data_IF_605642976520
#
_entry.id   IF_605642976520
#
_cell.length_a   1.000
_cell.length_b   1.000
_cell.length_c   1.000
_cell.angle_alpha   90.00
_cell.angle_beta   90.00
_cell.angle_gamma   90.00
#
_symmetry.space_group_name_H-M   'P 1'
#
loop_
_entity.id
_entity.type
_entity.pdbx_description
1 polymer ?
#
# COMPACT_ATOMS: atom_id res chain seq x y z
N UNK A 1 -30.90 -2.23 -13.91
CA UNK A 1 -31.23 -1.57 -12.29
C UNK A 1 -29.90 -0.54 -12.56
N UNK A 2 -29.93 0.84 -12.27
CA UNK A 2 -28.53 1.41 -11.61
C UNK A 2 -28.77 1.41 -10.17
N UNK A 3 -28.32 0.49 -8.87
CA UNK A 3 -27.51 0.72 -7.74
C UNK A 3 -27.00 1.44 -7.61
N UNK A 4 -26.78 3.20 -7.22
CA UNK A 4 -26.23 4.17 -6.69
C UNK A 4 -25.20 3.49 -6.05
N UNK A 5 -23.92 4.21 -5.56
CA UNK A 5 -22.95 3.92 -4.25
C UNK A 5 -23.93 4.07 -2.74
N UNK A 6 -25.17 4.48 -2.85
CA UNK A 6 -25.81 4.43 -1.23
C UNK A 6 -26.81 3.57 -1.50
N UNK A 7 -26.75 2.27 -2.21
CA UNK A 7 -27.65 1.29 -2.09
C UNK A 7 -26.81 -0.18 -1.40
N UNK A 8 -25.64 0.24 -1.76
CA UNK A 8 -24.87 -1.04 -1.48
C UNK A 8 -24.52 -0.79 0.33
N UNK A 9 -24.15 0.67 0.99
CA UNK A 9 -24.16 0.46 2.36
C UNK A 9 -25.40 0.28 3.00
N UNK A 10 -26.56 0.00 2.83
CA UNK A 10 -27.44 -0.21 3.21
C UNK A 10 -27.97 -1.77 3.28
N UNK A 11 -27.06 -2.81 1.85
CA UNK A 11 -28.09 -3.72 2.31
C UNK A 11 -27.05 -5.15 2.81
N UNK A 12 -26.25 -4.52 3.91
CA UNK A 12 -24.62 -5.80 4.39
C UNK A 12 -25.38 -5.86 6.20
N UNK A 13 -26.73 -5.54 6.21
CA UNK A 13 -26.56 -5.37 7.72
C UNK A 13 -27.99 -6.45 7.76
N UNK A 14 -28.57 -7.62 6.98
CA UNK A 14 -29.38 -8.71 7.05
C UNK A 14 -29.10 -9.62 6.84
N UNK A 15 -28.40 -10.39 7.70
CA UNK A 15 -28.39 -11.99 7.82
C UNK A 15 -26.87 -12.48 9.04
N UNK A 16 -27.58 -12.13 10.30
CA UNK A 16 -27.70 -12.74 11.42
C UNK A 16 -28.73 -13.21 12.57
N UNK A 17 -29.70 -13.86 12.28
CA UNK A 17 -30.90 -14.11 12.99
C UNK A 17 -30.63 -14.69 14.40
N UNK A 18 -30.74 -13.18 14.99
CA UNK A 18 -30.80 -13.51 16.48
C UNK A 18 -31.83 -12.73 17.27
N UNK A 19 -32.94 -12.96 17.66
CA UNK A 19 -34.13 -12.03 18.19
C UNK A 19 -33.06 -11.74 19.54
N UNK A 20 -32.60 -10.51 19.34
CA UNK A 20 -31.72 -9.50 20.54
C UNK A 20 -32.94 -8.71 20.52
N UNK A 21 -33.55 -8.06 21.90
CA UNK A 21 -34.63 -7.40 21.70
C UNK A 21 -34.08 -5.95 21.78
N UNK A 22 -34.50 -4.77 21.26
CA UNK A 22 -33.89 -3.54 20.96
C UNK A 22 -33.58 -2.47 22.31
N UNK A 23 -33.83 -3.27 23.29
CA UNK A 23 -33.93 -2.84 24.73
C UNK A 23 -32.42 -3.35 25.03
N UNK A 24 -31.66 -4.20 24.40
CA UNK A 24 -30.22 -4.07 25.02
C UNK A 24 -28.93 -3.70 24.41
N UNK A 25 -29.36 -2.89 23.15
CA UNK A 25 -28.09 -2.60 22.26
C UNK A 25 -27.89 -1.26 22.48
N UNK A 26 -28.06 -0.30 23.48
CA UNK A 26 -27.82 0.94 23.84
C UNK A 26 -26.61 0.76 24.83
N UNK A 27 -27.41 -0.14 25.92
CA UNK A 27 -26.52 -0.28 27.18
C UNK A 27 -24.89 -1.10 26.70
N UNK A 28 -24.88 -1.96 25.59
CA UNK A 28 -23.35 -2.43 25.17
C UNK A 28 -22.81 -1.61 24.35
N UNK A 29 -23.63 -0.23 23.69
CA UNK A 29 -22.82 1.06 23.06
C UNK A 29 -21.98 1.95 23.91
N UNK A 30 -23.00 2.23 24.49
CA UNK A 30 -22.48 2.98 25.74
C UNK A 30 -21.45 2.90 27.04
N UNK A 31 -21.10 1.22 26.82
CA UNK A 31 -20.31 0.86 27.83
C UNK A 31 -18.76 1.31 27.65
N UNK A 32 -17.87 2.38 28.09
CA UNK A 32 -16.67 2.71 27.68
C UNK A 32 -15.55 1.68 27.62
N UNK A 33 -15.99 1.15 29.29
CA UNK A 33 -14.90 -0.30 29.24
C UNK A 33 -14.70 -1.62 27.93
N UNK A 34 -15.85 -1.31 27.24
CA UNK A 34 -15.82 -2.45 25.99
C UNK A 34 -15.67 -1.81 24.50
N UNK A 35 -15.67 -0.38 24.98
CA UNK A 35 -15.44 0.23 23.65
C UNK A 35 -14.20 1.58 23.80
N UNK A 36 -13.47 1.66 24.90
CA UNK A 36 -12.79 2.33 25.31
C UNK A 36 -12.47 3.83 24.42
N UNK A 37 -12.26 3.51 22.85
CA UNK A 37 -11.85 4.22 22.11
C UNK A 37 -12.60 4.69 21.30
N UNK A 38 -13.81 3.91 21.25
CA UNK A 38 -14.62 4.52 20.06
C UNK A 38 -15.66 6.20 19.99
N UNK A 39 -15.27 6.79 19.14
CA UNK A 39 -14.85 7.98 19.23
C UNK A 39 -13.50 8.71 18.38
N UNK A 40 -12.56 8.58 19.05
CA UNK A 40 -11.36 8.98 19.03
C UNK A 40 -10.78 8.44 17.49
N UNK A 41 -11.22 7.22 16.85
CA UNK A 41 -10.87 6.23 15.69
C UNK A 41 -11.91 5.97 15.22
N UNK A 42 -12.99 6.33 15.32
CA UNK A 42 -14.43 6.20 14.55
C UNK A 42 -14.10 6.07 13.37
N UNK A 43 -13.40 6.58 12.17
CA UNK A 43 -13.44 6.37 11.15
C UNK A 43 -12.13 5.91 10.46
N UNK A 44 -11.26 4.84 11.34
CA UNK A 44 -10.26 4.25 10.66
C UNK A 44 -11.09 2.95 10.59
N UNK A 45 -10.36 2.34 9.55
CA UNK A 45 -11.01 1.16 9.12
C UNK A 45 -9.85 0.03 9.34
N UNK A 46 -9.30 -0.33 10.54
CA UNK A 46 -8.55 -1.21 10.58
C UNK A 46 -8.78 -2.96 10.30
N UNK A 47 -8.22 -3.63 9.54
CA UNK A 47 -7.70 -4.86 9.21
C UNK A 47 -6.67 -6.12 10.08
N UNK A 48 -7.13 -6.81 10.45
CA UNK A 48 -5.95 -7.29 11.56
C UNK A 48 -5.64 -8.59 10.82
N UNK A 49 -3.88 -9.18 10.79
CA UNK A 49 -3.49 -10.25 10.09
C UNK A 49 -2.23 -10.51 11.27
N UNK A 50 -1.80 -11.57 10.48
CA UNK A 50 -0.70 -12.30 11.65
C UNK A 50 0.17 -13.05 10.17
N UNK A 51 1.28 -13.10 10.52
CA UNK A 51 2.89 -13.08 9.42
C UNK A 51 3.09 -14.32 10.12
N UNK A 52 3.64 -15.33 10.13
CA UNK A 52 4.40 -16.44 10.99
C UNK A 52 6.09 -16.26 10.38
N UNK A 53 6.70 -15.52 10.48
CA UNK A 53 7.90 -15.21 9.95
C UNK A 53 9.50 -15.49 10.98
N UNK A 54 9.04 -16.54 12.00
CA UNK A 54 10.47 -16.58 12.90
C UNK A 54 10.91 -15.42 13.55
N UNK A 55 10.16 -14.41 13.68
CA UNK A 55 10.89 -12.96 14.59
C UNK A 55 11.41 -13.73 15.94
N UNK A 56 12.52 -12.72 16.24
CA UNK A 56 13.32 -12.93 17.47
C UNK A 56 11.91 -12.46 18.70
N UNK A 57 11.51 -11.73 18.68
CA UNK A 57 10.38 -11.21 19.63
C UNK A 57 9.14 -11.15 18.45
N UNK A 58 7.90 -10.90 18.55
CA UNK A 58 6.53 -10.53 18.59
C UNK A 58 6.49 -9.31 18.15
N UNK A 59 5.96 -8.60 17.48
CA UNK A 59 5.76 -7.02 16.92
C UNK A 59 5.08 -6.89 16.22
N UNK A 60 4.01 -5.75 16.15
CA UNK A 60 3.20 -5.45 14.82
C UNK A 60 3.53 -3.98 14.10
N UNK A 61 3.47 -4.06 13.19
CA UNK A 61 3.26 -2.73 11.75
C UNK A 61 2.19 -2.83 11.69
N UNK A 62 1.49 -1.67 11.22
CA UNK A 62 0.50 -0.70 10.62
C UNK A 62 0.85 -0.81 8.83
N UNK A 63 0.18 -1.53 7.88
CA UNK A 63 0.00 -1.17 6.76
C UNK A 63 -0.60 -0.76 6.34
N UNK A 64 -0.36 0.62 5.28
CA UNK A 64 -0.83 1.58 4.96
C UNK A 64 -0.48 1.81 3.45
N UNK A 65 -1.24 2.02 2.46
CA UNK A 65 -1.04 2.62 1.13
C UNK A 65 -1.52 3.22 0.41
N UNK A 66 -1.58 3.98 -0.60
CA UNK A 66 -2.24 4.71 -1.44
C UNK A 66 -2.86 5.98 -0.52
N UNK A 67 -2.39 6.77 0.01
CA UNK A 67 -2.53 8.50 0.49
C UNK A 67 -2.84 9.00 -0.11
N UNK A 68 -2.34 9.02 -1.66
CA UNK A 68 -2.62 10.51 -2.23
C UNK A 68 -2.55 11.95 -1.92
N UNK A 69 -1.89 11.68 -1.40
CA UNK A 69 -1.42 13.53 -0.86
C UNK A 69 -1.52 14.41 -1.77
N UNK A 70 -2.26 15.39 -2.10
CA UNK A 70 -2.51 16.41 -3.10
C UNK A 70 -2.31 17.82 -2.86
N UNK A 71 -0.88 18.41 -2.64
CA UNK A 71 -1.26 19.94 -2.96
C UNK A 71 -0.08 19.94 -3.70
N UNK A 72 0.47 21.39 -3.91
CA UNK A 72 0.92 22.49 -4.70
C UNK A 72 0.98 23.84 -4.36
N UNK A 73 1.94 24.44 -4.08
CA UNK A 73 2.21 25.81 -3.82
C UNK A 73 2.10 26.40 -4.71
N UNK A 74 1.68 28.43 -4.33
CA UNK A 74 0.68 28.54 -5.79
C UNK A 74 1.57 29.18 -6.92
N UNK A 75 3.16 29.06 -6.59
CA UNK A 75 4.02 29.65 -7.46
C UNK A 75 4.71 28.41 -8.17
N UNK A 76 3.62 27.36 -8.13
CA UNK A 76 3.99 25.56 -9.31
C UNK A 76 3.41 26.07 -10.61
N UNK A 77 2.41 26.81 -10.75
CA UNK A 77 2.11 27.07 -11.48
C UNK A 77 0.60 26.62 -11.73
N UNK A 78 -0.17 27.31 -12.76
CA UNK A 78 -1.55 26.71 -12.80
C UNK A 78 -1.84 25.55 -13.39
N UNK A 79 -0.93 24.47 -13.77
CA UNK A 79 -1.55 23.42 -13.63
C UNK A 79 -1.36 22.88 -12.73
N UNK A 80 -0.31 22.88 -11.61
CA UNK A 80 -0.49 22.06 -10.62
C UNK A 80 -1.56 22.46 -9.61
N UNK A 81 -1.88 23.67 -9.58
CA UNK A 81 -2.95 24.49 -9.06
C UNK A 81 -4.47 23.58 -8.87
N UNK A 82 -4.49 23.21 -10.74
CA UNK A 82 -5.92 22.73 -10.92
C UNK A 82 -5.89 21.05 -10.42
N UNK A 83 -5.16 20.61 -10.63
CA UNK A 83 -4.55 19.06 -10.24
C UNK A 83 -4.73 18.90 -8.46
N UNK A 84 -3.87 20.03 -7.85
CA UNK A 84 -4.66 20.19 -6.64
C UNK A 84 -6.20 19.97 -6.07
N UNK A 85 -6.87 21.09 -6.94
CA UNK A 85 -8.25 21.02 -6.90
C UNK A 85 -8.93 19.70 -7.06
N UNK A 86 -8.34 19.61 -8.18
CA UNK A 86 -9.36 18.32 -9.30
C UNK A 86 -9.12 17.29 -8.35
N UNK A 87 -7.95 16.45 -8.12
CA UNK A 87 -7.13 15.23 -7.61
C UNK A 87 -7.92 14.92 -5.71
N UNK A 88 -7.42 16.31 -4.74
CA UNK A 88 -8.35 16.43 -3.95
C UNK A 88 -9.73 16.21 -3.76
N UNK A 89 -10.16 16.35 -4.45
CA UNK A 89 -11.96 15.92 -4.94
C UNK A 89 -11.98 14.81 -5.28
N UNK A 90 -10.93 14.36 -6.59
CA UNK A 90 -11.16 12.90 -6.58
C UNK A 90 -10.88 11.64 -5.29
N UNK A 91 -10.26 12.16 -4.62
CA UNK A 91 -9.72 11.29 -2.86
C UNK A 91 -10.76 11.95 -1.84
N UNK A 92 -12.08 12.86 -2.03
CA UNK A 92 -12.97 12.96 -0.97
C UNK A 92 -11.73 13.96 -0.16
N UNK A 93 -10.82 14.50 -0.52
CA UNK A 93 -10.42 16.24 0.25
C UNK A 93 -9.70 15.81 1.90
N UNK A 94 -9.92 14.59 2.20
CA UNK A 94 -9.22 14.38 3.42
C UNK A 94 -8.36 13.34 3.30
N UNK A 95 -7.24 13.03 2.22
CA UNK A 95 -6.37 12.21 2.41
C UNK A 95 -5.30 12.66 3.45
N UNK A 96 -4.89 13.88 3.35
CA UNK A 96 -3.81 14.65 4.58
C UNK A 96 -4.75 14.26 5.92
N UNK A 97 -5.86 14.37 6.27
CA UNK A 97 -6.49 13.62 7.54
C UNK A 97 -5.99 12.67 7.79
N UNK A 98 -6.85 11.99 6.64
CA UNK A 98 -7.23 10.29 6.92
C UNK A 98 -5.61 9.49 6.99
N UNK A 99 -4.14 9.88 6.74
CA UNK A 99 -3.03 9.66 6.72
C UNK A 99 -2.33 10.33 8.09
N UNK A 100 -2.52 11.51 8.82
CA UNK A 100 -2.51 12.15 10.55
C UNK A 100 -2.80 11.11 11.25
N UNK A 101 -4.50 10.24 11.48
CA UNK A 101 -5.19 9.81 12.14
C UNK A 101 -4.56 8.04 12.27
N UNK A 102 -4.15 8.14 10.77
CA UNK A 102 -3.92 6.27 11.02
C UNK A 102 -2.32 6.60 11.46
N UNK A 103 -1.41 7.38 11.25
CA UNK A 103 -0.60 7.94 11.86
C UNK A 103 -0.25 8.10 13.79
N UNK A 104 -1.04 8.89 14.04
CA UNK A 104 -1.23 8.89 15.49
C UNK A 104 -2.14 7.65 15.99
N UNK A 105 -3.15 6.94 15.30
CA UNK A 105 -3.43 5.42 15.88
C UNK A 105 -1.79 4.75 15.68
N UNK A 106 -1.53 4.45 14.76
CA UNK A 106 -0.29 3.60 14.71
C UNK A 106 1.00 4.21 16.28
N UNK A 107 1.24 5.15 16.60
CA UNK A 107 1.82 5.32 17.89
C UNK A 107 1.38 4.99 19.11
N UNK A 108 0.07 4.40 19.21
CA UNK A 108 -0.51 4.15 20.42
C UNK A 108 -0.96 2.30 20.10
N UNK A 109 -0.66 1.94 19.02
CA UNK A 109 -0.95 0.47 18.70
C UNK A 109 0.24 -0.21 17.82
N UNK A 110 0.70 0.24 17.50
CA UNK A 110 2.17 -0.69 16.68
C UNK A 110 3.22 0.04 16.71
N UNK A 111 4.36 -0.98 16.56
CA UNK A 111 5.71 -0.85 16.71
C UNK A 111 6.44 0.10 15.63
N UNK A 112 5.94 -0.22 13.99
CA UNK A 112 6.49 0.25 13.02
C UNK A 112 5.01 0.40 12.35
N UNK A 113 5.53 1.37 10.91
CA UNK A 113 4.31 1.42 9.94
C UNK A 113 5.01 1.14 8.88
N UNK A 114 4.47 0.88 7.70
CA UNK A 114 4.83 0.49 6.71
C UNK A 114 3.55 1.03 5.49
N UNK A 115 4.66 1.74 4.78
CA UNK A 115 3.14 2.44 3.48
C UNK A 115 4.08 1.98 1.90
N UNK A 116 2.50 1.43 1.40
CA UNK A 116 3.52 0.80 0.39
C UNK A 116 2.74 1.27 -1.34
N UNK A 117 3.42 2.92 -1.12
CA UNK A 117 3.20 3.54 -2.45
C UNK A 117 2.19 4.27 -2.51
N UNK A 118 1.88 5.52 -3.46
CA UNK A 118 1.42 5.74 -3.95
C UNK A 118 1.04 7.38 -2.89
N UNK A 119 1.92 7.48 -1.85
CA UNK A 119 1.99 8.43 -0.89
C UNK A 119 1.47 10.00 -1.49
N UNK A 120 1.85 10.46 -2.57
CA UNK A 120 1.67 11.24 -2.83
C UNK A 120 0.86 11.16 -4.41
N UNK A 121 -0.37 12.07 -4.74
CA UNK A 121 -0.87 11.55 -6.00
C UNK A 121 -0.23 12.16 -7.55
N UNK A 122 0.94 13.18 -7.15
CA UNK A 122 1.13 14.10 -8.57
C UNK A 122 2.28 14.66 -7.77
N UNK A 123 3.80 14.63 -8.70
CA UNK A 123 5.07 15.33 -8.25
C UNK A 123 4.65 17.05 -8.17
N UNK A 124 4.73 17.69 -7.04
CA UNK A 124 4.88 18.70 -6.46
C UNK A 124 6.16 18.86 -5.56
N UNK A 125 6.68 20.54 -5.39
CA UNK A 125 7.27 20.55 -4.02
C UNK A 125 6.47 20.35 -3.09
N UNK A 126 5.38 21.02 -2.67
CA UNK A 126 4.32 21.13 -1.37
C UNK A 126 4.48 18.99 -1.11
N UNK A 127 4.06 18.68 -1.95
CA UNK A 127 3.78 17.28 -1.95
C UNK A 127 4.96 16.57 -1.19
N UNK A 128 5.96 17.11 -1.97
CA UNK A 128 7.43 16.44 -1.59
C UNK A 128 7.68 17.00 -0.12
N UNK A 129 7.46 18.08 -0.31
CA UNK A 129 7.64 18.55 1.62
C UNK A 129 6.81 17.68 2.76
N UNK A 130 5.42 17.30 2.39
CA UNK A 130 4.36 16.76 3.19
C UNK A 130 5.24 15.28 3.13
N UNK A 131 5.94 14.70 2.15
CA UNK A 131 6.56 13.33 2.40
C UNK A 131 7.97 13.42 3.11
N UNK A 132 8.67 14.91 3.37
CA UNK A 132 9.68 14.66 4.37
C UNK A 132 9.12 14.93 5.20
N UNK A 133 7.85 15.44 5.73
CA UNK A 133 7.56 15.81 6.98
C UNK A 133 6.80 14.80 7.89
N UNK A 134 6.18 13.89 6.70
CA UNK A 134 5.75 12.09 7.26
C UNK A 134 6.63 11.16 7.71
N UNK A 135 7.46 11.54 6.93
CA UNK A 135 8.78 10.12 7.15
C UNK A 135 9.30 10.78 8.19
N UNK A 136 9.62 12.14 8.50
CA UNK A 136 10.80 12.50 9.35
C UNK A 136 9.74 12.49 11.09
N UNK A 137 8.50 13.23 10.73
CA UNK A 137 8.11 13.40 12.21
C UNK A 137 6.67 12.47 12.69
N UNK A 138 6.38 11.55 12.05
CA UNK A 138 5.38 10.47 12.16
C UNK A 138 5.47 9.44 13.60
N UNK A 139 6.58 10.05 14.16
CA UNK A 139 6.42 9.31 15.77
C UNK A 139 6.28 7.79 15.82
N UNK A 140 6.24 7.09 14.53
CA UNK A 140 6.93 5.64 14.53
C UNK A 140 8.03 5.61 13.44
N UNK A 141 8.43 4.86 13.37
CA UNK A 141 9.32 4.65 12.36
C UNK A 141 8.41 3.35 11.35
N UNK A 142 9.07 4.90 9.92
CA UNK A 142 7.96 4.23 8.54
C UNK A 142 8.96 3.83 7.29
N UNK A 143 9.06 2.25 6.99
CA UNK A 143 9.64 1.83 6.04
C UNK A 143 8.45 1.63 4.94
N UNK A 144 9.11 2.22 3.76
CA UNK A 144 8.02 1.87 2.30
C UNK A 144 8.66 1.72 1.06
N UNK A 145 7.68 2.09 0.10
CA UNK A 145 7.86 1.57 -1.08
C UNK A 145 7.62 2.78 -2.21
N UNK A 146 7.81 3.07 -3.13
CA UNK A 146 7.47 4.09 -4.12
C UNK A 146 5.73 3.47 -4.77
N UNK A 147 5.23 4.41 -5.29
CA UNK A 147 3.83 3.80 -6.01
C UNK A 147 4.48 4.99 -7.48
N UNK A 148 3.02 4.06 -8.63
CA UNK A 148 3.17 5.08 -9.55
C UNK A 148 2.89 6.91 -9.69
N UNK A 149 2.33 7.19 -8.57
CA UNK A 149 2.03 8.72 -8.26
C UNK A 149 3.48 9.24 -8.01
N UNK A 150 4.41 8.84 -7.13
CA UNK A 150 5.56 8.89 -6.88
C UNK A 150 6.06 9.79 -8.42
N UNK A 151 5.74 9.00 -9.51
CA UNK A 151 6.48 8.98 -10.92
C UNK A 151 5.40 10.12 -11.67
N UNK A 152 4.67 10.08 -11.08
CA UNK A 152 3.59 11.15 -11.99
C UNK A 152 3.80 12.89 -11.52
N UNK A 153 4.20 13.62 -13.20
CA UNK A 153 4.25 14.54 -13.18
C UNK A 153 2.92 15.56 -12.91
N UNK A 154 2.17 15.34 -14.44
CA UNK A 154 1.25 16.27 -14.54
C UNK A 154 0.05 15.52 -14.61
N UNK A 155 -0.13 14.10 -13.76
CA UNK A 155 -1.56 12.78 -14.45
C UNK A 155 -1.35 12.96 -16.17
N UNK A 156 -0.25 13.04 -16.76
CA UNK A 156 -0.65 12.84 -18.21
C UNK A 156 -1.22 11.75 -18.27
N UNK A 157 -1.37 11.04 -19.20
CA UNK A 157 -1.22 9.62 -19.99
C UNK A 157 -0.12 9.25 -20.58
N UNK A 158 0.54 8.96 -19.39
CA UNK A 158 2.20 9.30 -19.42
C UNK A 158 2.43 7.52 -20.35
N UNK A 159 3.94 7.15 -21.40
CA UNK A 159 4.19 6.02 -21.68
C UNK A 159 4.67 5.45 -20.28
N UNK A 160 4.20 4.70 -19.54
CA UNK A 160 4.25 4.44 -18.18
C UNK A 160 5.57 3.50 -18.85
N UNK A 161 6.70 3.84 -18.20
CA UNK A 161 8.26 3.24 -18.49
C UNK A 161 9.31 3.36 -17.69
N UNK A 162 10.26 2.57 -17.71
CA UNK A 162 11.79 2.71 -17.23
C UNK A 162 11.82 4.34 -17.65
N UNK A 163 11.77 4.35 -18.78
CA UNK A 163 12.35 6.18 -19.07
C UNK A 163 11.36 7.69 -18.30
N UNK A 164 10.25 6.81 -18.45
CA UNK A 164 9.61 7.80 -17.86
C UNK A 164 9.80 7.78 -16.30
N UNK A 165 10.12 7.04 -15.58
CA UNK A 165 10.92 7.07 -14.01
C UNK A 165 12.25 7.59 -13.88
N UNK A 166 13.04 7.23 -15.07
CA UNK A 166 14.44 7.71 -14.68
C UNK A 166 14.30 9.07 -15.13
N UNK A 167 13.42 10.13 -15.89
CA UNK A 167 13.65 11.60 -16.18
C UNK A 167 12.81 11.94 -14.48
N UNK A 168 12.34 11.55 -13.41
CA UNK A 168 12.35 11.97 -12.43
C UNK A 168 12.66 11.06 -11.28
N UNK A 169 13.63 10.41 -11.70
CA UNK A 169 14.24 9.41 -10.58
C UNK A 169 14.99 10.33 -9.10
N UNK A 170 15.67 11.05 -9.38
CA UNK A 170 16.51 11.86 -8.59
C UNK A 170 15.42 12.84 -8.05
N UNK A 171 14.55 13.50 -8.50
CA UNK A 171 13.54 14.15 -7.81
C UNK A 171 12.86 13.43 -6.62
N UNK A 172 12.56 12.00 -7.04
CA UNK A 172 11.76 11.47 -5.98
C UNK A 172 12.58 10.69 -4.75
N UNK A 173 14.04 10.68 -5.60
CA UNK A 173 15.11 10.34 -3.74
C UNK A 173 15.28 10.84 -3.50
N UNK A 174 15.25 12.16 -3.66
CA UNK A 174 15.33 13.55 -2.78
C UNK A 174 14.38 13.79 -1.72
N UNK A 175 13.59 13.47 -2.29
CA UNK A 175 12.06 13.50 -1.04
C UNK A 175 11.99 12.60 -0.18
N UNK A 176 12.53 11.27 -0.45
CA UNK A 176 12.49 9.74 0.35
C UNK A 176 13.39 9.03 1.29
N UNK A 177 13.24 9.34 2.76
CA UNK A 177 14.45 8.71 3.28
C UNK A 177 15.35 7.67 3.33
N UNK A 178 15.05 6.56 1.72
CA UNK A 178 15.82 5.67 1.84
C UNK A 178 16.30 5.38 0.36
N UNK A 179 16.54 4.16 -0.24
CA UNK A 179 17.00 3.79 -1.42
C UNK A 179 15.32 3.21 -1.76
N UNK A 180 15.33 4.34 -3.25
CA UNK A 180 14.01 4.62 -3.71
C UNK A 180 13.61 2.87 -4.74
N UNK A 181 14.88 2.23 -5.12
CA UNK A 181 14.87 1.45 -5.92
C UNK A 181 14.74 0.30 -5.39
N UNK A 182 15.57 0.00 -4.50
CA UNK A 182 15.60 -1.12 -3.43
C UNK A 182 16.17 -0.96 -1.74
N UNK A 183 14.94 -1.20 -0.78
CA UNK A 183 15.37 -0.84 0.37
C UNK A 183 15.72 -2.25 1.47
N UNK A 184 15.95 -2.05 2.41
CA UNK A 184 16.19 -3.26 3.57
C UNK A 184 16.20 -2.83 4.75
N UNK A 185 15.11 -3.43 5.65
CA UNK A 185 15.73 -2.80 6.95
C UNK A 185 15.37 -4.22 8.51
N UNK A 186 16.08 -4.42 8.74
CA UNK A 186 16.26 -5.82 10.12
C UNK A 186 15.12 -5.34 11.14
N UNK A 187 14.54 -6.10 11.21
CA UNK A 187 13.06 -5.67 12.59
C UNK A 187 12.85 -6.98 13.22
N UNK A 188 13.69 -6.82 14.30
CA UNK A 188 13.56 -8.41 14.89
C UNK A 188 13.37 -9.65 14.47
N UNK A 189 14.73 -9.28 13.99
CA UNK A 189 15.21 -10.72 12.97
C UNK A 189 14.29 -11.12 11.68
N UNK A 190 13.28 -10.38 11.39
CA UNK A 190 12.97 -10.24 9.87
C UNK A 190 13.54 -9.07 8.74
N UNK A 191 13.91 -9.58 7.85
CA UNK A 191 13.94 -8.37 6.80
C UNK A 191 12.93 -8.15 6.02
N UNK A 192 12.96 -6.48 6.10
CA UNK A 192 11.90 -6.14 5.35
C UNK A 192 12.43 -5.26 4.20
N UNK A 193 11.81 -5.74 3.10
CA UNK A 193 12.33 -5.51 1.51
C UNK A 193 12.00 -4.62 0.77
N UNK A 194 11.80 -3.57 0.88
CA UNK A 194 11.15 -2.49 -0.24
C UNK A 194 11.54 -2.72 -1.66
N UNK A 195 10.92 -2.66 -2.93
CA UNK A 195 11.00 -2.85 -3.78
C UNK A 195 10.38 -2.10 -4.62
N UNK A 196 11.14 -1.16 -5.86
CA UNK A 196 10.37 -0.60 -6.79
C UNK A 196 9.85 -1.05 -7.91
N UNK A 197 8.50 -2.12 -8.41
CA UNK A 197 8.06 -2.59 -9.08
C UNK A 197 6.98 -1.94 -9.90
N UNK A 198 6.70 -0.15 -9.65
CA UNK A 198 5.91 0.51 -10.14
C UNK A 198 6.17 0.52 -12.13
N UNK A 199 5.22 0.76 -12.73
CA UNK A 199 4.80 -0.14 -14.25
C UNK A 199 5.05 -1.33 -14.17
N UNK A 200 5.17 -2.14 -12.91
CA UNK A 200 5.36 -3.81 -13.94
C UNK A 200 6.64 -3.97 -13.67
N UNK A 201 7.47 -2.99 -13.95
CA UNK A 201 8.98 -3.19 -14.52
C UNK A 201 10.11 -3.73 -13.10
N UNK A 202 10.84 -4.65 -13.28
CA UNK A 202 12.18 -5.12 -12.04
C UNK A 202 13.37 -4.89 -13.13
N UNK A 203 13.95 -4.32 -12.94
CA UNK A 203 15.43 -4.06 -13.76
C UNK A 203 16.10 -5.55 -12.90
N UNK A 204 17.26 -6.01 -14.06
CA UNK A 204 18.55 -6.48 -13.59
C UNK A 204 19.21 -6.50 -12.27
N UNK A 205 19.26 -5.18 -12.15
CA UNK A 205 20.12 -4.51 -11.07
C UNK A 205 19.70 -4.80 -9.46
N UNK A 206 17.70 -4.46 -9.69
CA UNK A 206 16.71 -4.73 -8.87
C UNK A 206 16.98 -5.96 -8.44
N UNK A 207 16.80 -7.31 -9.49
CA UNK A 207 17.01 -8.64 -9.31
C UNK A 207 18.15 -9.05 -8.47
N UNK A 208 19.52 -8.38 -8.81
CA UNK A 208 20.82 -8.69 -8.18
C UNK A 208 20.37 -8.44 -6.86
N UNK A 209 20.31 -7.30 -6.65
CA UNK A 209 20.17 -6.67 -5.40
C UNK A 209 19.32 -7.72 -4.26
N UNK A 210 17.89 -7.99 -4.90
CA UNK A 210 16.73 -8.59 -3.69
C UNK A 210 17.71 -9.95 -4.22
N UNK A 211 18.10 -10.85 -4.82
CA UNK A 211 19.12 -11.88 -4.54
C UNK A 211 19.77 -11.86 -3.49
N UNK A 212 20.57 -10.70 -3.44
CA UNK A 212 20.96 -10.54 -2.56
C UNK A 212 20.60 -10.49 -1.15
N UNK A 213 19.54 -9.77 -0.34
CA UNK A 213 19.11 -9.91 0.39
C UNK A 213 18.23 -11.07 0.72
N UNK A 214 17.97 -11.83 0.01
CA UNK A 214 17.82 -13.82 0.40
C UNK A 214 18.97 -14.27 0.54
N UNK A 215 19.94 -14.01 0.12
CA UNK A 215 21.26 -14.64 0.80
C UNK A 215 22.01 -14.37 1.80
N UNK A 216 21.05 -13.23 2.74
CA UNK A 216 21.37 -13.21 4.15
C UNK A 216 20.76 -14.29 4.72
N UNK A 217 19.77 -15.12 4.36
CA UNK A 217 19.20 -16.44 5.44
C UNK A 217 18.21 -15.71 6.09
N UNK A 218 17.85 -14.78 6.09
CA UNK A 218 16.52 -13.78 7.07
C UNK A 218 15.08 -14.15 6.26
N UNK A 219 14.22 -14.35 7.09
CA UNK A 219 12.89 -14.32 6.94
C UNK A 219 12.85 -13.03 6.13
N UNK A 220 11.79 -12.72 5.06
CA UNK A 220 11.75 -11.74 4.63
C UNK A 220 10.01 -11.13 4.39
N UNK A 221 9.42 -10.25 4.55
CA UNK A 221 8.79 -9.68 4.51
C UNK A 221 8.96 -8.42 3.26
N UNK A 222 8.38 -8.72 1.79
CA UNK A 222 8.51 -8.14 0.19
C UNK A 222 7.51 -6.98 1.04
N UNK A 223 7.89 -5.60 0.49
CA UNK A 223 7.38 -4.44 0.36
C UNK A 223 6.86 -3.93 -1.00
N UNK A 224 5.73 -4.35 -1.86
CA UNK A 224 5.67 -3.66 -3.16
C UNK A 224 4.89 -2.66 -3.29
N UNK A 225 4.60 -1.66 -3.97
CA UNK A 225 2.85 -1.53 -4.26
C UNK A 225 2.34 -1.78 -5.21
N UNK A 226 2.68 -2.36 -6.66
CA UNK A 226 1.97 -3.41 -7.37
C UNK A 226 1.73 -4.76 -7.11
N UNK A 227 0.57 -5.33 -6.57
CA UNK A 227 0.83 -6.53 -6.20
C UNK A 227 0.86 -7.36 -7.65
N UNK A 228 1.61 -8.57 -6.75
CA UNK A 228 1.21 -9.91 -8.19
C UNK A 228 0.10 -10.51 -7.89
N UNK A 229 -0.18 -10.51 -9.85
CA UNK A 229 -1.61 -11.19 -9.59
C UNK A 229 -1.70 -12.31 -9.60
N UNK A 230 -2.54 -12.91 -8.82
CA UNK A 230 -3.18 -14.10 -8.10
C UNK A 230 -4.25 -14.28 -8.39
N UNK A 231 -4.78 -15.77 -8.72
CA UNK A 231 -6.43 -15.90 -9.34
C UNK A 231 -7.41 -14.92 -8.26
N UNK A 232 -7.14 -15.00 -6.56
CA UNK A 232 -7.92 -14.48 -5.79
C UNK A 232 -8.23 -12.49 -6.31
N UNK A 233 -6.78 -12.02 -6.09
CA UNK A 233 -6.40 -10.97 -6.40
C UNK A 233 -6.85 -10.26 -7.94
N UNK A 234 -6.73 -11.13 -8.56
CA UNK A 234 -7.39 -10.82 -10.17
C UNK A 234 -9.09 -11.39 -10.18
N UNK A 235 -9.33 -12.03 -9.39
CA UNK A 235 -11.19 -11.76 -9.39
C UNK A 235 -11.54 -10.45 -8.47
N UNK A 236 -10.91 -10.57 -7.67
CA UNK A 236 -11.71 -9.44 -6.41
C UNK A 236 -11.40 -7.72 -7.70
N UNK A 237 -10.17 -7.83 -8.09
CA UNK A 237 -10.41 -6.45 -9.25
C UNK A 237 -10.82 -6.32 -10.30
N UNK A 238 -11.04 -7.78 -10.96
CA UNK A 238 -12.58 -7.82 -12.00
C UNK A 238 -13.75 -7.32 -10.97
N UNK A 239 -13.66 -7.55 -9.98
CA UNK A 239 -15.00 -7.29 -9.20
C UNK A 239 -15.38 -5.63 -9.13
N UNK A 240 -14.35 -5.66 -8.11
CA UNK A 240 -14.30 -3.91 -7.47
C UNK A 240 -14.24 -2.74 -9.41
N UNK A 241 -13.50 -2.83 -10.02
CA UNK A 241 -12.92 -1.97 -11.11
C UNK A 241 -14.29 -2.48 -12.04
N UNK A 242 -15.20 -3.64 -12.31
CA UNK A 242 -15.66 -3.64 -13.36
C UNK A 242 -15.35 -3.52 -14.68
N UNK A 243 -15.29 -4.51 -15.86
CA UNK A 243 -15.32 -4.15 -17.27
C UNK A 243 -15.01 -3.30 -18.24
N UNK A 244 -14.16 -1.94 -17.98
CA UNK A 244 -13.38 -1.14 -18.80
C UNK A 244 -11.63 -1.29 -18.77
N UNK A 245 -11.07 -1.68 -17.63
CA UNK A 245 -10.07 -1.48 -17.79
C UNK A 245 -8.92 -2.79 -17.32
N UNK A 246 -8.86 -3.98 -17.78
CA UNK A 246 -8.64 -5.08 -17.07
C UNK A 246 -6.95 -5.05 -18.14
N UNK A 247 -6.80 -3.87 -18.73
CA UNK A 247 -5.33 -3.98 -18.99
C UNK A 247 -4.44 -3.25 -18.53
N UNK A 248 -4.49 -2.21 -17.21
CA UNK A 248 -4.31 -1.60 -16.49
C UNK A 248 -3.63 -2.05 -15.41
N UNK A 249 -3.23 -3.39 -14.90
CA UNK A 249 -2.40 -3.52 -13.85
C UNK A 249 -1.41 -4.47 -14.77
N UNK A 250 -0.50 -3.88 -14.70
CA UNK A 250 1.36 -4.51 -15.38
C UNK A 250 1.45 -5.51 -14.62
N UNK A 251 1.66 -7.05 -14.99
CA UNK A 251 2.15 -8.06 -14.14
C UNK A 251 3.55 -7.39 -13.85
N UNK A 252 4.26 -7.77 -12.93
CA UNK A 252 5.60 -7.51 -12.66
C UNK A 252 6.26 -7.80 -14.08
N UNK A 253 7.16 -6.99 -14.90
CA UNK A 253 8.43 -6.68 -15.50
C UNK A 253 7.46 -7.21 -16.93
N UNK A 254 6.21 -6.52 -17.19
CA UNK A 254 5.12 -7.15 -18.51
C UNK A 254 5.59 -6.14 -19.62
N UNK A 255 6.70 -5.25 -19.40
CA UNK A 255 6.69 -4.02 -20.57
C UNK A 255 8.19 -4.04 -20.91
N UNK A 256 9.20 -4.44 -20.47
CA UNK A 256 10.54 -4.76 -20.88
C UNK A 256 11.06 -5.88 -21.83
N UNK A 257 11.05 -5.46 -22.89
CA UNK A 257 11.72 -6.74 -23.70
C UNK A 257 13.07 -7.39 -23.02
N UNK A 258 12.80 -7.88 -22.24
CA UNK A 258 14.09 -8.90 -21.70
C UNK A 258 13.85 -10.28 -22.32
N UNK A 259 14.95 -10.42 -22.27
CA UNK A 259 15.19 -12.20 -22.85
C UNK A 259 14.24 -13.13 -21.67
N UNK A 260 13.42 -14.43 -22.42
CA UNK A 260 12.03 -14.82 -21.81
C UNK A 260 13.11 -15.67 -20.84
N UNK A 261 14.22 -15.69 -20.92
CA UNK A 261 15.03 -16.44 -19.50
C UNK A 261 14.87 -16.03 -18.53
N UNK A 262 15.44 -14.31 -18.90
CA UNK A 262 15.45 -13.37 -17.73
C UNK A 262 14.87 -13.46 -16.19
N UNK A 263 14.95 -13.48 -14.97
CA UNK A 263 14.76 -13.41 -14.12
C UNK A 263 13.59 -12.07 -13.73
N UNK A 264 14.29 -11.15 -14.52
CA UNK A 264 13.62 -9.80 -14.33
C UNK A 264 12.24 -9.83 -15.30
N UNK A 265 11.99 -10.48 -15.80
CA UNK A 265 10.68 -11.10 -16.58
C UNK A 265 9.84 -11.19 -15.71
N UNK A 266 8.31 -10.69 -16.08
CA UNK A 266 7.15 -10.82 -14.98
C UNK A 266 7.27 -12.35 -14.43
N UNK A 267 7.68 -13.46 -15.20
CA UNK A 267 6.84 -14.95 -15.68
C UNK A 267 8.21 -14.98 -14.77
N UNK A 268 9.57 -15.12 -14.94
CA UNK A 268 10.80 -15.65 -14.42
C UNK A 268 10.91 -15.03 -12.84
N UNK A 269 11.02 -13.54 -12.99
CA UNK A 269 10.31 -12.81 -11.31
C UNK A 269 9.49 -13.44 -10.34
N UNK A 270 8.24 -13.71 -10.70
CA UNK A 270 6.98 -14.47 -9.99
C UNK A 270 7.63 -16.06 -10.07
N UNK A 271 7.91 -16.49 -10.74
CA UNK A 271 8.78 -17.70 -10.58
C UNK A 271 9.48 -18.28 -9.32
N UNK A 272 10.38 -17.13 -9.80
CA UNK A 272 11.74 -17.32 -8.70
C UNK A 272 10.98 -16.94 -7.49
N UNK A 273 10.14 -15.87 -7.55
CA UNK A 273 9.87 -15.92 -5.98
C UNK A 273 8.99 -16.34 -5.28
N UNK A 274 7.91 -17.28 -5.85
CA UNK A 274 7.17 -17.88 -5.56
C UNK A 274 8.68 -19.70 -5.07
N UNK A 275 9.19 -19.47 -5.55
CA UNK A 275 10.21 -20.59 -5.21
C UNK A 275 11.19 -20.09 -3.65
N UNK A 276 11.03 -19.15 -3.17
CA UNK A 276 12.07 -18.59 -2.02
C UNK A 276 11.25 -18.90 -0.65
N UNK A 277 12.16 -19.91 -0.20
CA UNK A 277 11.52 -20.27 1.18
C UNK A 277 11.44 -19.34 2.24
N UNK A 278 12.23 -18.51 2.37
CA UNK A 278 12.48 -17.46 3.14
C UNK A 278 11.27 -16.16 3.30
N UNK A 279 10.70 -15.96 1.95
CA UNK A 279 9.09 -15.34 1.75
C UNK A 279 8.77 -15.59 2.76
N UNK A 280 7.88 -14.93 3.76
CA UNK A 280 6.78 -15.04 4.45
C UNK A 280 5.99 -14.46 4.28
N UNK A 281 5.81 -13.02 3.71
CA UNK A 281 4.55 -11.87 3.37
C UNK A 281 5.11 -10.85 1.93
N UNK A 282 4.25 -11.11 1.46
CA UNK A 282 4.15 -9.41 0.58
C UNK A 282 2.89 -8.58 0.91
N UNK A 283 3.19 -7.19 1.14
CA UNK A 283 2.57 -6.21 1.37
C UNK A 283 2.58 -5.47 0.43
N UNK A 284 1.58 -4.94 -0.22
CA UNK A 284 1.25 -4.07 -1.37
C UNK A 284 -0.17 -3.63 -1.39
N UNK A 285 -0.17 -2.28 -2.30
CA UNK A 285 -1.18 -1.17 -2.01
C UNK A 285 -2.13 -1.52 -3.59
N UNK A 286 -2.23 0.02 -4.51
CA UNK A 286 -2.34 -0.22 -5.77
C UNK A 286 -3.85 -0.22 -6.42
N UNK A 287 -4.78 -1.40 -5.33
CA UNK A 287 -5.82 -1.52 -6.03
C UNK A 287 -6.91 -0.91 -5.19
N UNK A 288 -6.21 -0.24 -3.93
CA UNK A 288 -7.68 1.06 -3.42
C UNK A 288 -8.49 0.13 -2.79
N UNK A 289 -8.61 -1.53 -2.74
CA UNK A 289 -9.48 -2.33 -1.75
C UNK A 289 -8.62 -3.52 -0.78
N UNK A 290 -9.12 -3.96 -0.10
CA UNK A 290 -8.70 -5.03 1.09
C UNK A 290 -8.78 -6.73 -0.12
N UNK A 291 -7.37 -7.26 -0.23
CA UNK A 291 -7.89 -8.56 -0.41
C UNK A 291 -6.64 -9.46 -0.26
N UNK A 292 -6.27 -10.30 0.21
CA UNK A 292 -5.67 -11.39 0.97
C UNK A 292 -5.54 -12.62 -0.26
N UNK A 293 -4.25 -13.22 -0.17
CA UNK A 293 -4.36 -14.35 -1.23
C UNK A 293 -2.88 -15.11 -0.65
N UNK A 294 -2.82 -16.56 -0.74
CA UNK A 294 -2.13 -17.36 -0.57
C UNK A 294 -1.13 -16.89 -2.21
N UNK A 295 0.46 -16.73 -2.07
CA UNK A 295 0.58 -16.47 -2.90
C UNK A 295 2.11 -17.67 -3.46
N UNK A 296 2.59 -18.08 -2.04
CA UNK A 296 3.46 -19.44 -2.34
C UNK A 296 2.75 -20.39 -1.10
N UNK A 297 3.58 -21.77 -0.83
CA UNK A 297 3.80 -22.58 0.58
C UNK A 297 4.09 -21.99 1.63
N UNK A 298 4.68 -20.62 1.40
CA UNK A 298 5.60 -20.01 3.18
C UNK A 298 4.89 -18.89 2.98
N UNK A 299 4.48 -18.38 2.00
CA UNK A 299 3.77 -16.72 1.94
C UNK A 299 2.62 -16.29 1.32
N UNK A 300 2.12 -15.38 2.13
CA UNK A 300 0.58 -14.89 1.50
C UNK A 300 0.91 -13.42 1.08
N UNK A 301 0.10 -12.84 0.40
CA UNK A 301 -0.12 -11.50 0.43
C UNK A 301 -1.11 -10.73 0.46
N UNK A 302 -1.00 -9.61 1.57
CA UNK A 302 -1.60 -8.37 1.71
C UNK A 302 -1.43 -7.25 0.53
N UNK A 303 -2.77 -6.74 0.48
CA UNK A 303 -3.46 -6.30 -0.29
C UNK A 303 -3.81 -5.09 0.48
N UNK A 304 -3.54 -4.01 1.03
CA UNK A 304 -4.61 -2.50 1.73
C UNK A 304 -5.70 -1.84 1.09
N UNK A 305 -6.89 -1.53 1.42
CA UNK A 305 -7.41 -0.60 0.55
C UNK A 305 -6.70 0.93 0.87
N UNK A 306 -7.16 2.05 0.16
CA UNK A 306 -6.55 2.60 -0.02
C UNK A 306 -6.68 3.52 1.15
N UNK A 307 -5.52 4.03 2.01
CA UNK A 307 -5.51 5.23 3.13
C UNK A 307 -6.31 6.38 3.24
N UNK A 308 -6.08 7.19 1.67
CA UNK A 308 -7.55 8.41 1.56
C UNK A 308 -8.88 7.68 2.07
N UNK A 309 -9.42 6.34 2.20
CA UNK A 309 -10.51 5.65 2.57
C UNK A 309 -10.41 5.70 4.28
N UNK A 310 -9.46 6.14 4.97
CA UNK A 310 -8.98 5.84 6.35
C UNK A 310 -8.93 4.35 6.63
N UNK A 311 -8.37 3.38 5.39
CA UNK A 311 -8.05 1.79 5.56
C UNK A 311 -6.63 1.88 6.00
N UNK A 312 -6.35 0.47 6.84
CA UNK A 312 -5.33 0.33 6.96
C UNK A 312 -5.65 -1.28 7.86
N UNK A 313 -4.14 -1.48 7.94
CA UNK A 313 -3.80 -3.27 8.47
C UNK A 313 -3.14 -2.87 9.35
N UNK A 314 -3.37 -4.14 10.98
CA UNK A 314 -2.45 -4.00 12.06
C UNK A 314 -1.65 -5.67 11.57
N UNK A 315 -0.76 -5.87 11.36
CA UNK A 315 0.03 -7.16 11.34
C UNK A 315 0.76 -7.46 12.14
N UNK A 316 0.42 -8.16 12.77
CA UNK A 316 1.21 -9.24 13.87
C UNK A 316 2.34 -10.05 12.84
N UNK A 317 3.63 -9.71 13.48
CA UNK A 317 4.65 -10.38 12.75
C UNK A 317 5.02 -11.39 14.04
N UNK A 318 5.45 -12.50 14.29
CA UNK A 318 5.58 -13.65 14.99
C UNK A 318 6.79 -14.40 14.44
#
# INVERSE_FOLDING_TARGET
>A
MNLSRRGFLKGGAAAFGGIVTASTLPALADNPALFPQRGRWERLSIGYHRIKAGAEKPFTVLHISDTHLTDAYPDEGGKKQELKKSRSRTFGGRQEEALRDSLAWAKEHVDYVVHTGDMIDFQSRANFDLVRKYYGEGGAEMHGCLGNHEYSRNMEKAVENEAYKDGTRSLVAEAYPFDTSLASSVLNGVNFVSLDNVYGTITDGQMAKLEAEFKKGLPIILLMHCPVMTGKVDLAYRRYWSKTDLKAIPDLGGRRKLSPDSKATAKGYKRWLKAQPLLKGILAGHLHFDVEDRFSSTAMQYVVGGNFLFHGQEIIIS
#
